data_IF_660297751509
#
_entry.id   IF_660297751509
#
_cell.length_a   1.000
_cell.length_b   1.000
_cell.length_c   1.000
_cell.angle_alpha   90.00
_cell.angle_beta   90.00
_cell.angle_gamma   90.00
#
_symmetry.space_group_name_H-M   'P 1'
#
loop_
_entity.id
_entity.type
_entity.pdbx_description
1 polymer ?
#
# COMPACT_ATOMS: atom_id res chain seq x y z
N UNK A 1 -12.22 -4.24 -0.68
CA UNK A 1 -11.37 -4.18 0.21
C UNK A 1 -10.46 -3.26 -1.08
N UNK A 2 -9.58 -2.54 -0.66
CA UNK A 2 -8.23 -1.88 -1.46
C UNK A 2 -6.91 -2.43 -0.97
N UNK A 3 -6.14 -2.90 -1.84
CA UNK A 3 -5.12 -3.50 -1.66
C UNK A 3 -3.54 -3.11 -2.77
N UNK A 4 -2.49 -3.06 -2.02
CA UNK A 4 -1.36 -2.32 -2.94
C UNK A 4 -0.47 -3.65 -3.56
N UNK A 5 0.04 -3.65 -4.68
CA UNK A 5 0.24 -4.57 -5.72
C UNK A 5 1.75 -4.21 -4.49
N UNK A 6 2.44 -5.48 -4.41
CA UNK A 6 3.90 -5.51 -3.83
C UNK A 6 4.76 -5.06 -5.03
N UNK A 7 4.63 -5.55 -6.06
CA UNK A 7 5.74 -5.41 -7.24
C UNK A 7 5.01 -3.68 -7.52
N UNK A 8 3.96 -3.32 -8.37
CA UNK A 8 3.86 -1.74 -9.26
C UNK A 8 3.45 -1.05 -7.47
N UNK A 9 3.45 -1.41 -6.57
CA UNK A 9 2.86 0.14 -5.61
C UNK A 9 1.30 0.31 -6.27
N UNK A 10 0.68 -0.08 -7.15
CA UNK A 10 -0.36 0.90 -7.50
C UNK A 10 -1.87 -0.01 -6.81
N UNK A 11 -2.66 1.05 -6.31
CA UNK A 11 -3.88 0.32 -5.88
C UNK A 11 -5.15 -0.55 -7.14
N UNK A 12 -5.31 -1.59 -5.91
CA UNK A 12 -6.62 -2.81 -6.56
C UNK A 12 -7.67 -2.80 -5.66
N UNK A 13 -8.85 -2.19 -5.97
CA UNK A 13 -10.34 -2.81 -5.44
C UNK A 13 -10.24 -4.30 -6.06
N UNK A 14 -10.46 -5.02 -4.72
CA UNK A 14 -11.11 -6.60 -4.83
C UNK A 14 -12.24 -6.96 -3.96
N UNK A 15 -13.62 -7.37 -4.25
CA UNK A 15 -14.62 -7.64 -3.85
C UNK A 15 -14.59 -9.01 -3.90
N UNK A 16 -15.86 -9.26 -2.10
CA UNK A 16 -16.22 -10.76 -1.89
C UNK A 16 -15.14 -11.47 -1.74
N UNK A 17 -15.67 -12.97 -2.87
CA UNK A 17 -14.09 -13.77 -2.54
C UNK A 17 -13.15 -13.92 -3.08
N UNK A 18 -13.06 -13.05 -4.03
CA UNK A 18 -11.83 -12.13 -5.17
C UNK A 18 -11.04 -11.90 -4.74
N UNK A 19 -10.39 -11.65 -3.24
CA UNK A 19 -10.05 -11.28 -2.05
C UNK A 19 -8.56 -11.65 -1.90
N UNK A 20 -7.61 -11.40 -2.38
CA UNK A 20 -6.68 -12.69 -2.71
C UNK A 20 -5.72 -12.24 -0.86
N UNK A 21 -4.86 -13.35 -0.83
CA UNK A 21 -4.28 -13.14 -0.03
C UNK A 21 -3.24 -12.00 0.36
N UNK A 22 -3.07 -11.20 1.31
CA UNK A 22 -2.42 -10.00 1.87
C UNK A 22 -1.52 -9.89 2.78
N UNK A 23 -0.35 -9.20 2.84
CA UNK A 23 0.07 -8.70 4.24
C UNK A 23 -0.32 -7.40 4.74
N UNK A 24 -0.76 -7.18 5.71
CA UNK A 24 -1.30 -6.22 6.55
C UNK A 24 -0.09 -5.55 7.54
N UNK A 25 -0.33 -4.07 6.90
CA UNK A 25 0.79 -3.26 8.11
C UNK A 25 -0.63 -2.98 8.52
N UNK A 26 -0.19 -3.24 10.22
CA UNK A 26 -1.11 -2.68 11.18
C UNK A 26 -0.29 -1.18 11.74
N UNK A 27 -1.21 -0.66 11.52
CA UNK A 27 -1.43 1.20 12.02
C UNK A 27 -0.06 1.42 12.70
N UNK A 28 1.19 2.35 12.47
CA UNK A 28 1.94 2.91 13.02
C UNK A 28 1.77 5.09 12.38
N UNK A 29 1.23 5.25 13.63
CA UNK A 29 1.35 6.67 13.26
C UNK A 29 2.62 7.44 12.97
N UNK A 30 2.79 7.83 11.75
CA UNK A 30 3.89 8.75 11.50
C UNK A 30 3.44 10.20 10.93
N UNK A 31 4.06 11.07 10.98
CA UNK A 31 4.33 12.39 10.08
C UNK A 31 4.20 11.84 9.08
N UNK A 32 2.47 12.74 8.02
CA UNK A 32 3.06 12.90 6.38
C UNK A 32 2.54 11.09 6.27
N UNK A 33 1.48 10.82 6.71
CA UNK A 33 1.06 9.89 5.89
C UNK A 33 0.42 9.61 4.58
N UNK A 34 0.75 8.59 3.35
CA UNK A 34 0.14 8.42 2.19
C UNK A 34 -1.44 8.51 2.10
N UNK A 35 -2.23 9.24 1.70
CA UNK A 35 -3.79 9.27 1.81
C UNK A 35 -3.55 8.55 -0.09
N UNK A 36 -5.10 7.57 -0.12
CA UNK A 36 -5.88 7.21 -1.28
C UNK A 36 -5.27 8.55 -2.15
N UNK A 37 -5.80 9.66 -2.29
CA UNK A 37 -5.66 9.97 -3.27
C UNK A 37 -4.05 10.55 -3.87
N UNK A 38 -3.31 10.65 -2.99
CA UNK A 38 -1.80 11.12 -3.10
C UNK A 38 -1.61 9.61 -3.77
N UNK A 39 -1.67 8.59 -3.80
CA UNK A 39 -1.55 7.36 -4.23
C UNK A 39 -2.14 7.34 -5.77
N UNK A 40 -3.21 7.69 -6.15
CA UNK A 40 -3.87 7.17 -7.15
C UNK A 40 -3.72 8.55 -8.27
N UNK A 41 -3.34 9.97 -7.65
CA UNK A 41 -3.41 10.63 -8.34
C UNK A 41 -2.65 11.81 -8.96
N UNK A 42 -1.31 11.61 -7.69
CA UNK A 42 0.09 12.59 -8.04
C UNK A 42 0.98 11.35 -8.63
N UNK A 43 1.82 11.85 -9.77
CA UNK A 43 2.77 11.21 -10.04
C UNK A 43 3.61 10.02 -9.24
N UNK A 44 4.35 9.49 -9.45
CA UNK A 44 4.89 8.46 -8.01
C UNK A 44 6.43 9.16 -7.79
N UNK A 45 6.78 9.80 -8.82
CA UNK A 45 7.72 10.86 -7.96
C UNK A 45 7.22 11.51 -7.15
N UNK A 46 6.14 12.01 -7.13
CA UNK A 46 6.12 12.74 -5.65
C UNK A 46 5.89 12.38 -4.71
N UNK A 47 4.95 10.92 -5.47
CA UNK A 47 4.46 10.30 -3.54
C UNK A 47 5.28 9.66 -2.62
N UNK A 48 6.66 9.41 -3.98
CA UNK A 48 7.93 8.49 -3.52
C UNK A 48 8.71 9.33 -2.38
N UNK A 49 8.28 11.00 -2.39
CA UNK A 49 8.89 11.86 -1.68
C UNK A 49 8.15 11.99 -0.65
N UNK A 50 6.76 11.78 -0.21
CA UNK A 50 6.29 11.33 0.72
C UNK A 50 6.87 10.68 2.18
N UNK A 51 7.38 11.16 3.45
CA UNK A 51 7.72 10.68 4.36
C UNK A 51 7.09 9.38 4.99
N UNK A 52 5.42 8.76 4.39
CA UNK A 52 4.69 8.25 5.02
C UNK A 52 5.06 6.65 3.46
N UNK A 53 5.77 7.27 2.73
CA UNK A 53 5.42 6.21 1.56
C UNK A 53 6.67 5.23 1.47
N UNK A 54 7.51 5.71 2.42
CA UNK A 54 8.83 4.61 2.80
C UNK A 54 8.43 3.49 3.56
N UNK A 55 7.31 3.34 4.16
CA UNK A 55 6.56 2.16 5.22
C UNK A 55 5.88 1.81 4.10
N UNK A 56 5.04 2.03 3.21
CA UNK A 56 4.22 1.11 2.63
C UNK A 56 5.49 0.09 1.36
N UNK A 57 6.56 1.10 1.02
CA UNK A 57 7.21 0.62 0.02
C UNK A 57 8.24 -0.46 1.16
N UNK A 58 8.43 -0.52 2.17
CA UNK A 58 9.25 -1.35 3.41
C UNK A 58 8.26 -2.56 3.49
N UNK A 59 6.50 -2.83 3.41
CA UNK A 59 5.73 -3.23 3.73
C UNK A 59 5.49 -4.30 2.54
N UNK A 60 5.70 -3.41 1.45
CA UNK A 60 5.84 -4.39 0.33
C UNK A 60 6.98 -5.21 -0.35
N UNK A 61 8.04 -4.34 0.43
CA UNK A 61 9.01 -5.73 -0.23
C UNK A 61 9.33 -6.90 0.81
N UNK A 62 8.09 -6.47 2.42
CA UNK A 62 8.62 -7.46 3.19
C UNK A 62 7.64 -8.62 2.33
N UNK A 63 6.51 -8.13 1.96
CA UNK A 63 5.28 -9.21 1.80
C UNK A 63 6.07 -9.73 0.55
N UNK A 64 6.42 -9.07 -0.57
CA UNK A 64 7.24 -9.95 -1.83
C UNK A 64 8.31 -11.05 -1.18
N UNK A 65 8.73 -10.50 -0.56
CA UNK A 65 10.10 -11.37 -0.14
C UNK A 65 9.30 -12.65 0.88
N UNK A 66 8.53 -12.72 1.30
CA UNK A 66 7.79 -13.97 1.74
C UNK A 66 6.40 -14.41 0.84
N UNK A 67 6.63 -13.84 -0.51
CA UNK A 67 5.62 -14.79 -2.05
C UNK A 67 4.68 -13.83 -1.93
N UNK A 68 3.83 -13.23 -0.58
CA UNK A 68 2.83 -12.45 -0.67
C UNK A 68 2.25 -11.37 -2.14
N UNK A 69 2.01 -10.99 -3.04
CA UNK A 69 1.72 -10.25 -4.01
C UNK A 69 1.25 -8.66 -4.02
N UNK A 70 0.21 -8.87 -2.76
CA UNK A 70 -1.04 -7.74 -2.07
C UNK A 70 -0.68 -6.96 -0.49
N UNK A 71 -0.52 -6.09 -0.05
CA UNK A 71 -0.42 -5.22 0.95
C UNK A 71 -1.49 -4.63 1.13
N UNK A 72 -2.05 -4.25 2.41
CA UNK A 72 -3.13 -3.36 3.08
C UNK A 72 -2.29 -2.62 3.92
N UNK A 73 -3.05 -1.37 3.77
CA UNK A 73 -2.00 -0.71 4.84
C UNK A 73 -3.21 0.54 4.68
N UNK A 74 -4.00 0.73 6.33
CA UNK A 74 -4.77 1.79 6.77
C UNK A 74 -5.17 3.10 6.28
N UNK A 75 -4.10 3.84 5.91
CA UNK A 75 -3.62 4.98 5.37
C UNK A 75 -4.60 5.43 4.46
N UNK A 76 -4.75 4.24 2.81
CA UNK A 76 -5.06 4.44 1.65
C UNK A 76 -5.63 3.18 1.18
N UNK A 77 -6.02 2.07 2.17
CA UNK A 77 -7.12 1.04 2.15
C UNK A 77 -8.45 1.00 2.54
N UNK A 78 -8.16 1.87 3.49
CA UNK A 78 -9.74 2.15 4.04
C UNK A 78 -10.75 3.38 3.05
#
# INVERSE_FOLDING_TARGET
MRLINTKTRELKEFWGDEIPRYAILSHTWEQEEVTFQQLTQQPREEVSKLKGFAKIDRTCKLALGSGIEWAWVDTCCI
#
